data_IF_065763211081
#
_entry.id   IF_065763211081
#
_cell.length_a   1.000
_cell.length_b   1.000
_cell.length_c   1.000
_cell.angle_alpha   90.00
_cell.angle_beta   90.00
_cell.angle_gamma   90.00
#
_symmetry.space_group_name_H-M   'P 1'
#
loop_
_entity.id
_entity.type
_entity.pdbx_description
1 polymer ?
#
# COMPACT_ATOMS: atom_id res chain seq x y z
N UNK A 1 -69.68 -1.50 -23.18
CA UNK A 1 -68.84 -0.20 -22.69
C UNK A 1 -67.71 -0.94 -21.50
N UNK A 2 -66.22 -0.36 -21.33
CA UNK A 2 -65.52 -0.87 -20.49
C UNK A 2 -64.63 -1.72 -20.33
N UNK A 3 -63.45 -1.60 -21.13
CA UNK A 3 -62.39 -2.34 -20.77
C UNK A 3 -61.16 -1.79 -19.75
N UNK A 4 -61.08 -2.75 -19.06
CA UNK A 4 -59.47 -2.03 -18.59
C UNK A 4 -58.41 -3.50 -18.10
N UNK A 5 -57.55 -3.11 -18.81
CA UNK A 5 -56.32 -4.70 -18.04
C UNK A 5 -55.26 -3.89 -16.83
N UNK A 6 -55.76 -4.72 -15.99
CA UNK A 6 -54.28 -4.38 -15.12
C UNK A 6 -53.34 -5.08 -14.98
N UNK A 7 -52.03 -5.36 -16.04
CA UNK A 7 -50.76 -5.92 -15.66
C UNK A 7 -49.84 -5.60 -14.37
N UNK A 8 -50.34 -5.97 -13.35
CA UNK A 8 -49.27 -6.10 -12.29
C UNK A 8 -48.35 -6.24 -12.12
N UNK A 9 -47.36 -6.23 -12.44
CA UNK A 9 -45.42 -6.04 -12.70
C UNK A 9 -44.65 -7.10 -11.90
N UNK A 10 -43.70 -8.01 -12.54
CA UNK A 10 -42.67 -8.79 -11.86
C UNK A 10 -42.34 -7.59 -11.17
N UNK A 11 -42.21 -8.05 -9.79
CA UNK A 11 -41.41 -7.27 -9.03
C UNK A 11 -40.40 -8.02 -9.33
N UNK A 12 -39.16 -7.45 -10.29
CA UNK A 12 -37.82 -7.53 -10.28
C UNK A 12 -37.32 -7.14 -8.50
N UNK A 13 -37.08 -8.34 -8.38
CA UNK A 13 -36.29 -8.21 -7.19
C UNK A 13 -34.59 -7.93 -7.83
N UNK A 14 -34.47 -6.99 -7.68
CA UNK A 14 -32.85 -6.48 -7.87
C UNK A 14 -32.20 -7.27 -6.87
N UNK A 15 -31.51 -8.44 -7.28
CA UNK A 15 -30.47 -9.19 -7.23
C UNK A 15 -29.51 -7.83 -6.94
N UNK A 16 -29.02 -7.68 -5.62
CA UNK A 16 -27.82 -6.47 -5.69
C UNK A 16 -26.57 -7.91 -6.32
N UNK A 17 -25.92 -7.69 -7.19
CA UNK A 17 -25.24 -8.88 -7.17
C UNK A 17 -24.00 -9.10 -5.77
N UNK A 18 -24.31 -10.40 -5.62
CA UNK A 18 -22.79 -10.24 -4.52
C UNK A 18 -21.59 -9.86 -5.29
N UNK A 19 -20.96 -8.99 -4.78
CA UNK A 19 -20.05 -8.34 -5.07
C UNK A 19 -19.26 -9.10 -3.95
N UNK A 20 -18.43 -10.17 -4.37
CA UNK A 20 -17.45 -11.18 -3.96
C UNK A 20 -16.40 -10.29 -3.63
N UNK A 21 -16.33 -10.20 -2.02
CA UNK A 21 -15.55 -9.52 -1.38
C UNK A 21 -13.92 -10.14 -1.78
N UNK A 22 -12.92 -9.56 -2.27
CA UNK A 22 -11.91 -10.28 -2.21
C UNK A 22 -11.15 -9.88 -0.87
N UNK A 23 -10.07 -10.52 -0.27
CA UNK A 23 -8.96 -10.42 1.13
C UNK A 23 -7.96 -10.42 0.47
N UNK A 24 -7.21 -9.06 0.48
CA UNK A 24 -5.54 -9.05 0.99
C UNK A 24 -5.13 -9.72 2.12
N UNK A 25 -4.52 -10.56 2.55
CA UNK A 25 -3.66 -11.18 3.40
C UNK A 25 -2.61 -10.70 3.61
N UNK A 26 -2.17 -10.46 5.00
CA UNK A 26 -1.21 -10.03 5.74
C UNK A 26 -0.67 -10.68 6.31
N UNK A 27 0.59 -11.54 7.03
CA UNK A 27 0.83 -12.35 8.11
C UNK A 27 2.06 -11.15 8.63
N UNK A 28 2.42 -11.42 10.12
CA UNK A 28 3.37 -10.68 11.29
C UNK A 28 4.16 -11.82 11.84
N UNK A 29 5.34 -12.07 11.49
CA UNK A 29 5.90 -13.35 12.45
C UNK A 29 6.06 -12.33 14.12
N UNK A 30 5.52 -12.21 15.09
CA UNK A 30 5.78 -12.07 16.07
C UNK A 30 6.82 -12.50 16.71
N UNK A 31 7.94 -11.87 16.90
CA UNK A 31 8.92 -11.95 17.73
C UNK A 31 9.18 -12.57 18.96
N UNK A 32 7.60 -12.29 20.13
CA UNK A 32 7.31 -12.59 21.06
C UNK A 32 6.66 -13.76 20.91
N UNK A 33 6.45 -14.55 19.91
CA UNK A 33 5.57 -15.70 20.08
C UNK A 33 5.84 -16.60 19.04
N UNK A 34 6.13 -17.99 18.85
CA UNK A 34 6.68 -19.03 17.87
C UNK A 34 5.42 -19.29 16.74
N UNK A 35 4.63 -18.32 16.62
CA UNK A 35 3.72 -18.42 15.45
C UNK A 35 3.24 -17.03 14.64
N UNK A 36 3.13 -17.33 13.20
CA UNK A 36 2.45 -15.71 12.50
C UNK A 36 1.02 -15.49 12.83
N UNK A 37 1.17 -14.36 12.90
CA UNK A 37 -0.90 -13.75 13.25
C UNK A 37 -1.01 -13.14 11.72
N UNK A 38 -2.01 -13.97 11.44
CA UNK A 38 -2.77 -13.57 9.98
C UNK A 38 -4.00 -12.31 10.00
N UNK A 39 -3.98 -11.56 9.68
CA UNK A 39 -4.76 -10.05 9.09
C UNK A 39 -5.47 -9.85 7.95
N UNK A 40 -6.56 -9.62 7.62
CA UNK A 40 -7.17 -9.47 6.24
C UNK A 40 -7.64 -7.97 5.77
N UNK A 41 -7.34 -7.49 4.88
CA UNK A 41 -8.56 -6.58 4.34
C UNK A 41 -9.11 -7.05 3.24
N UNK A 42 -10.48 -6.60 3.43
CA UNK A 42 -11.80 -6.77 2.53
C UNK A 42 -12.21 -5.55 1.52
N UNK A 43 -11.73 -6.04 0.34
CA UNK A 43 -12.61 -4.67 -1.03
C UNK A 43 -13.22 -5.40 -2.32
N UNK A 44 -13.22 -4.53 -3.26
CA UNK A 44 -14.04 -5.20 -4.36
C UNK A 44 -12.72 -5.34 -5.18
N UNK A 45 -11.59 -4.95 -4.84
CA UNK A 45 -9.92 -4.92 -5.78
C UNK A 45 -9.36 -5.90 -5.98
N UNK A 46 -8.87 -6.60 -6.93
CA UNK A 46 -7.79 -7.24 -7.14
C UNK A 46 -6.74 -6.97 -6.87
N UNK A 47 -6.26 -5.72 -7.26
CA UNK A 47 -4.92 -4.79 -7.12
C UNK A 47 -5.18 -4.10 -6.49
N UNK A 48 -4.24 -3.76 -5.14
CA UNK A 48 -4.48 -2.14 -4.70
C UNK A 48 -2.94 -2.07 -4.67
N UNK A 49 -2.31 -0.57 -4.39
CA UNK A 49 -1.26 -0.26 -3.57
C UNK A 49 -0.86 -0.78 -2.30
N UNK A 50 0.49 -1.02 -1.64
CA UNK A 50 0.73 -1.37 -0.61
C UNK A 50 -0.29 -0.67 0.35
N UNK A 51 0.14 0.72 0.75
CA UNK A 51 0.62 2.03 1.00
C UNK A 51 -1.62 1.53 1.50
N UNK A 52 -2.39 1.06 0.77
CA UNK A 52 -3.84 1.49 0.85
C UNK A 52 -4.20 0.04 1.19
N UNK A 53 -3.18 -1.12 1.19
CA UNK A 53 -4.08 -2.27 2.46
C UNK A 53 -3.14 -2.03 3.26
N UNK A 54 -2.32 -1.92 3.90
CA UNK A 54 -1.69 -1.27 4.92
C UNK A 54 -2.59 -0.31 5.79
N UNK A 55 -3.26 0.78 5.12
CA UNK A 55 -4.02 1.81 6.12
C UNK A 55 -5.29 1.29 6.30
N UNK A 56 -5.59 0.25 5.33
CA UNK A 56 -6.99 -0.32 5.37
C UNK A 56 -6.84 -1.22 6.51
N UNK A 57 -5.69 -1.51 6.48
CA UNK A 57 -5.75 -3.04 7.78
C UNK A 57 -5.59 -2.01 9.30
N UNK A 58 -4.79 -1.03 9.00
CA UNK A 58 -4.20 -0.75 10.87
C UNK A 58 -5.22 0.83 10.89
N UNK A 59 -5.95 1.29 10.11
CA UNK A 59 -6.81 2.25 9.80
C UNK A 59 -8.68 2.66 9.53
N UNK A 60 -8.90 1.50 8.83
CA UNK A 60 -10.45 1.52 8.45
C UNK A 60 -10.93 1.17 9.40
N UNK A 61 -12.35 2.24 9.68
CA UNK A 61 -13.15 1.71 10.88
C UNK A 61 -14.58 0.79 10.89
N UNK A 62 -14.44 0.53 9.65
CA UNK A 62 -15.44 -0.72 9.12
C UNK A 62 -14.82 -2.01 9.38
N UNK A 63 -16.40 -2.77 9.51
CA UNK A 63 -15.85 -4.37 9.66
C UNK A 63 -15.33 -5.53 8.44
N UNK A 64 -14.37 -4.70 7.45
CA UNK A 64 -13.71 -5.10 6.74
C UNK A 64 -12.59 -5.91 6.78
N UNK A 65 -12.42 -7.05 7.87
CA UNK A 65 -11.76 -7.56 8.06
C UNK A 65 -11.11 -7.52 9.43
N UNK A 66 -10.04 -8.36 9.52
CA UNK A 66 -9.15 -8.24 11.21
C UNK A 66 -7.84 -7.54 10.81
N UNK A 67 -8.13 -6.84 12.10
CA UNK A 67 -6.93 -5.45 11.90
C UNK A 67 -5.90 -5.63 13.13
N UNK A 68 -5.03 -5.46 12.65
CA UNK A 68 -3.75 -4.99 13.66
C UNK A 68 -3.46 -3.19 14.28
N UNK A 69 -2.87 -3.70 15.32
CA UNK A 69 -2.15 -2.11 15.90
C UNK A 69 -0.99 -1.48 14.66
N UNK A 70 -1.10 -0.75 14.37
CA UNK A 70 0.28 -0.30 13.41
C UNK A 70 0.69 1.11 13.55
N UNK A 71 1.56 1.57 13.63
CA UNK A 71 1.90 3.26 13.31
C UNK A 71 3.09 3.03 12.29
N UNK A 72 2.91 4.26 11.35
CA UNK A 72 4.02 4.62 10.57
C UNK A 72 4.62 6.10 10.56
N UNK A 73 6.08 5.89 10.53
CA UNK A 73 7.01 6.71 10.89
C UNK A 73 7.67 7.70 9.02
N UNK A 74 8.20 8.49 9.18
CA UNK A 74 8.91 9.34 7.78
C UNK A 74 9.86 10.02 8.69
N UNK A 75 11.29 9.53 8.45
CA UNK A 75 12.35 10.51 8.97
C UNK A 75 12.97 10.81 8.02
N UNK A 76 13.36 12.43 7.93
CA UNK A 76 14.14 12.72 6.86
C UNK A 76 15.44 12.52 7.22
N UNK A 77 16.21 11.93 5.83
CA UNK A 77 17.23 11.36 5.56
C UNK A 77 18.53 12.31 4.89
N UNK A 78 19.18 13.09 5.61
CA UNK A 78 19.79 14.67 5.06
C UNK A 78 20.92 13.87 3.66
N UNK A 79 21.12 12.72 3.95
CA UNK A 79 21.82 13.17 2.77
C UNK A 79 21.61 12.28 1.10
N UNK A 80 20.07 11.63 1.26
CA UNK A 80 18.74 11.66 -0.06
C UNK A 80 18.30 12.93 -0.14
N UNK A 81 18.35 13.95 1.39
CA UNK A 81 17.19 15.03 0.99
C UNK A 81 15.80 15.15 0.93
N UNK A 82 15.29 13.56 1.10
CA UNK A 82 14.09 13.35 1.29
C UNK A 82 14.06 12.33 2.04
N UNK A 83 12.40 12.15 2.40
CA UNK A 83 11.96 10.95 3.39
C UNK A 83 12.32 9.83 3.58
N UNK A 84 13.53 8.92 4.53
CA UNK A 84 12.72 7.73 4.67
C UNK A 84 11.35 7.04 5.20
N UNK A 85 10.88 6.25 4.84
CA UNK A 85 9.48 5.59 5.79
C UNK A 85 9.20 4.17 6.75
N UNK A 86 9.05 4.03 7.63
CA UNK A 86 9.32 3.28 8.48
C UNK A 86 8.26 2.79 9.22
N UNK A 87 7.57 1.79 9.29
CA UNK A 87 6.32 0.84 10.52
C UNK A 87 7.24 0.93 11.86
N UNK A 88 6.69 2.35 12.35
CA UNK A 88 7.69 2.45 14.33
C UNK A 88 7.34 1.56 14.85
N UNK A 89 5.96 0.99 14.95
CA UNK A 89 5.16 -0.05 15.70
C UNK A 89 4.21 -1.06 14.81
N UNK A 90 4.47 -1.88 14.66
CA UNK A 90 3.00 -3.30 14.40
C UNK A 90 2.68 -4.21 15.97
N UNK A 91 1.46 -5.04 16.03
CA UNK A 91 1.30 -5.58 17.22
C UNK A 91 0.96 -4.66 18.29
N UNK A 92 1.86 -3.63 18.43
CA UNK A 92 1.92 -3.08 19.51
C UNK A 92 3.75 -3.34 19.98
N UNK A 93 4.40 -3.76 19.15
CA UNK A 93 5.77 -3.81 19.20
C UNK A 93 6.37 -2.89 18.20
N UNK A 94 7.34 -2.03 19.41
CA UNK A 94 7.97 -0.96 18.36
C UNK A 94 9.42 -1.32 18.05
N UNK A 95 10.20 -0.69 16.91
CA UNK A 95 11.18 -0.48 16.30
C UNK A 95 12.24 -0.56 17.78
N UNK A 96 13.51 -0.95 17.78
CA UNK A 96 14.19 -1.07 18.42
C UNK A 96 14.93 0.59 18.54
N UNK A 97 14.91 0.98 17.61
CA UNK A 97 15.70 2.54 17.91
C UNK A 97 14.57 3.17 16.81
N UNK A 98 14.00 4.18 17.32
CA UNK A 98 12.85 5.08 16.70
C UNK A 98 14.12 6.14 16.24
N UNK A 99 15.00 6.85 16.80
CA UNK A 99 15.34 8.13 16.52
C UNK A 99 16.05 7.71 15.43
N UNK A 100 17.35 6.59 15.44
CA UNK A 100 17.99 6.15 13.67
C UNK A 100 17.46 4.43 14.00
N UNK A 101 16.41 4.39 13.40
CA UNK A 101 15.94 2.49 13.05
C UNK A 101 17.13 2.27 12.13
N UNK A 102 18.31 2.54 11.68
CA UNK A 102 18.52 1.56 10.55
C UNK A 102 19.59 1.07 11.91
N UNK A 103 19.96 1.29 12.84
CA UNK A 103 21.08 0.83 13.76
C UNK A 103 20.05 0.17 14.46
N UNK A 104 19.05 -0.79 14.29
CA UNK A 104 18.61 -1.71 15.12
C UNK A 104 17.64 -2.75 14.69
N UNK A 105 16.49 -3.28 14.67
CA UNK A 105 15.99 -4.49 14.48
C UNK A 105 14.65 -3.54 13.85
N UNK A 106 14.18 -3.63 12.67
CA UNK A 106 13.06 -3.09 12.20
C UNK A 106 12.02 -3.87 11.44
N UNK A 107 10.53 -3.17 11.24
CA UNK A 107 9.78 -3.96 10.41
C UNK A 107 10.21 -4.34 9.15
N UNK A 108 10.75 -5.08 8.58
CA UNK A 108 10.94 -5.10 7.54
C UNK A 108 9.57 -6.29 6.11
N UNK A 109 9.03 -5.89 5.16
CA UNK A 109 8.30 -6.79 4.44
C UNK A 109 8.41 -7.58 3.15
N UNK A 110 8.12 -9.06 2.79
CA UNK A 110 8.47 -9.58 2.49
C UNK A 110 7.38 -9.81 1.35
N UNK A 111 7.28 -10.25 0.07
CA UNK A 111 6.34 -10.15 -0.81
C UNK A 111 6.53 -11.29 -1.69
N UNK A 112 5.64 -11.77 -1.69
CA UNK A 112 6.10 -13.67 -2.18
C UNK A 112 7.19 -14.42 -2.10
N UNK A 113 8.00 -14.07 -0.53
CA UNK A 113 9.17 -14.11 0.13
C UNK A 113 10.29 -13.64 -0.52
N UNK A 114 10.24 -12.99 -1.19
CA UNK A 114 11.28 -11.63 -1.54
C UNK A 114 10.83 -10.84 -0.34
N UNK A 115 12.20 -10.49 0.06
CA UNK A 115 12.16 -8.99 0.79
C UNK A 115 12.36 -8.22 0.33
N UNK A 116 11.70 -6.91 0.43
CA UNK A 116 11.13 -5.70 0.10
C UNK A 116 11.87 -4.32 0.76
N UNK A 117 12.26 -3.29 0.83
CA UNK A 117 12.58 -1.87 1.31
C UNK A 117 11.20 -1.06 1.52
N UNK A 118 10.56 -1.23 2.86
CA UNK A 118 9.39 -0.37 2.74
C UNK A 118 8.94 1.18 2.25
N UNK A 119 10.19 2.17 2.12
CA UNK A 119 10.78 3.31 1.53
C UNK A 119 10.25 3.27 0.52
N UNK A 120 11.44 2.51 -0.39
CA UNK A 120 11.12 1.87 -1.61
C UNK A 120 9.46 1.46 -1.99
N UNK A 121 8.66 0.36 -1.57
CA UNK A 121 7.64 0.52 -1.53
C UNK A 121 6.38 1.77 -1.51
N UNK A 122 6.87 2.65 -0.66
CA UNK A 122 5.73 3.66 -0.63
C UNK A 122 6.33 4.37 -1.74
N UNK A 123 7.54 4.88 -1.64
CA UNK A 123 7.82 6.03 -3.03
C UNK A 123 7.09 5.38 -3.89
N UNK A 124 7.22 4.22 -4.43
CA UNK A 124 6.69 3.77 -6.07
C UNK A 124 5.43 3.46 -5.92
N UNK A 125 4.76 3.11 -4.93
CA UNK A 125 3.42 3.06 -4.82
C UNK A 125 2.95 1.65 -5.52
N UNK A 126 4.20 0.67 -4.83
CA UNK A 126 3.92 -0.71 -5.49
C UNK A 126 2.82 -0.91 -5.41
N UNK A 127 2.40 -1.54 -6.04
CA UNK A 127 0.96 -2.40 -6.50
C UNK A 127 0.94 -3.86 -5.98
N UNK A 128 0.06 -4.37 -5.60
CA UNK A 128 -0.11 -6.05 -4.77
C UNK A 128 -1.19 -6.41 -5.39
N UNK A 129 -1.24 -7.75 -5.84
CA UNK A 129 -2.56 -8.26 -6.40
C UNK A 129 -2.96 -9.12 -4.86
N UNK A 130 -3.90 -9.40 -4.88
CA UNK A 130 -4.66 -10.42 -4.22
C UNK A 130 -4.09 -11.46 -3.18
N UNK A 131 -3.64 -12.34 -4.36
CA UNK A 131 -2.39 -13.80 -4.89
C UNK A 131 -1.29 -13.57 -4.02
N UNK A 132 -0.61 -12.31 -4.06
CA UNK A 132 0.33 -12.00 -3.52
C UNK A 132 0.74 -12.06 -1.83
N UNK A 133 1.86 -12.86 -1.26
CA UNK A 133 2.16 -13.24 -0.38
C UNK A 133 2.75 -11.96 0.66
N UNK A 134 1.79 -11.86 1.53
CA UNK A 134 2.59 -10.30 2.18
C UNK A 134 2.72 -10.88 3.75
N UNK A 135 4.39 -10.72 3.97
CA UNK A 135 4.51 -11.38 5.65
C UNK A 135 5.30 -10.04 5.98
N UNK A 136 5.43 -9.81 7.03
CA UNK A 136 6.31 -9.07 8.01
C UNK A 136 7.15 -9.68 9.10
N UNK A 137 8.17 -9.12 9.11
CA UNK A 137 9.29 -9.64 10.09
C UNK A 137 10.09 -8.47 11.05
N UNK A 138 10.55 -9.05 11.92
CA UNK A 138 11.23 -7.80 12.80
C UNK A 138 12.63 -8.65 12.56
N UNK A 139 13.22 -7.86 12.37
CA UNK A 139 14.70 -8.46 11.91
C UNK A 139 16.07 -7.23 11.52
N UNK A 140 17.15 -7.01 11.45
CA UNK A 140 18.11 -6.36 11.17
C UNK A 140 17.78 -5.52 10.13
N UNK A 141 18.13 -3.94 9.64
CA UNK A 141 18.18 -3.26 8.76
C UNK A 141 19.64 -3.96 8.07
N UNK A 142 19.38 -3.67 6.64
CA UNK A 142 20.24 -4.05 5.79
C UNK A 142 20.81 -3.09 4.61
N UNK A 143 21.67 -2.39 4.33
CA UNK A 143 22.18 -1.43 3.55
C UNK A 143 21.86 -1.58 1.92
N UNK A 144 21.86 -3.38 2.01
CA UNK A 144 21.50 -3.86 0.35
C UNK A 144 20.45 -3.56 0.11
N UNK A 145 18.95 -3.20 0.94
CA UNK A 145 17.94 -2.50 0.94
C UNK A 145 17.46 -1.41 -0.07
N UNK A 146 18.58 -0.75 -0.15
CA UNK A 146 18.61 0.29 -1.44
C UNK A 146 19.04 0.23 -2.57
N UNK A 147 19.15 -1.10 -3.09
CA UNK A 147 19.77 -1.35 -4.24
C UNK A 147 18.98 -1.43 -5.24
N UNK A 148 18.59 -0.76 -5.88
CA UNK A 148 17.83 -0.09 -7.38
C UNK A 148 16.82 -0.97 -8.07
N UNK A 149 15.86 -0.73 -8.37
CA UNK A 149 14.57 -0.86 -9.13
C UNK A 149 15.28 -2.06 -10.45
N UNK A 150 16.38 -1.84 -10.82
CA UNK A 150 17.32 -2.60 -11.89
C UNK A 150 17.41 -4.21 -11.01
N UNK A 151 18.14 -4.03 -10.17
CA UNK A 151 18.53 -5.43 -9.49
C UNK A 151 17.05 -5.97 -8.96
N UNK A 152 15.77 -6.08 -8.76
CA UNK A 152 15.18 -6.16 -8.73
C UNK A 152 13.92 -6.57 -9.87
N UNK A 153 14.50 -6.75 -10.54
CA UNK A 153 13.86 -7.40 -12.29
C UNK A 153 12.54 -6.54 -12.54
N UNK A 154 12.27 -5.72 -11.92
CA UNK A 154 11.01 -4.89 -12.24
C UNK A 154 11.46 -4.07 -13.55
N UNK A 155 11.47 -4.39 -15.03
CA UNK A 155 11.00 -3.77 -16.17
C UNK A 155 9.18 -3.00 -15.98
N UNK A 156 9.52 -1.84 -15.91
CA UNK A 156 8.47 -1.25 -16.03
C UNK A 156 7.20 -1.29 -17.36
N UNK A 157 5.81 -1.79 -17.29
CA UNK A 157 5.20 -1.92 -18.28
C UNK A 157 5.17 -1.46 -19.14
N UNK A 158 6.01 -0.56 -20.11
CA UNK A 158 5.85 0.28 -21.06
C UNK A 158 4.85 0.04 -21.68
N UNK A 159 3.54 0.50 -21.33
CA UNK A 159 2.36 0.40 -22.25
C UNK A 159 2.25 2.11 -23.05
N UNK A 160 2.99 1.73 -24.31
CA UNK A 160 2.46 2.03 -25.47
C UNK A 160 1.86 4.05 -25.47
N UNK A 161 2.34 4.79 -25.32
CA UNK A 161 2.93 6.05 -25.34
C UNK A 161 2.59 6.30 -27.02
N UNK A 162 1.79 6.56 -27.73
CA UNK A 162 2.18 6.75 -29.20
C UNK A 162 2.29 8.25 -29.21
N UNK A 163 2.78 8.87 -30.59
CA UNK A 163 3.40 10.15 -30.10
C UNK A 163 2.38 11.11 -29.97
N UNK A 164 2.95 12.02 -28.98
CA UNK A 164 2.80 13.59 -29.19
C UNK A 164 2.90 14.18 -27.99
N UNK A 165 3.43 15.61 -28.13
CA UNK A 165 3.88 16.48 -27.48
C UNK A 165 4.18 16.83 -25.96
N UNK A 166 5.48 17.10 -26.05
CA UNK A 166 6.14 17.71 -25.14
C UNK A 166 5.88 19.27 -24.44
N UNK A 167 5.19 19.91 -23.77
CA UNK A 167 5.02 21.30 -24.12
C UNK A 167 6.15 21.64 -23.02
N UNK A 168 7.03 22.76 -23.31
CA UNK A 168 8.16 23.07 -22.80
C UNK A 168 7.44 24.31 -22.00
N UNK A 169 8.27 23.84 -20.72
CA UNK A 169 8.26 24.86 -19.73
C UNK A 169 9.24 25.76 -19.63
N UNK A 170 9.01 26.41 -20.62
CA UNK A 170 9.89 27.93 -20.87
C UNK A 170 9.52 28.88 -19.08
N UNK A 171 10.83 29.56 -18.30
CA UNK A 171 10.68 29.94 -17.50
C UNK A 171 9.83 31.50 -17.62
N UNK A 172 8.74 31.73 -16.72
CA UNK A 172 8.55 33.47 -16.96
C UNK A 172 8.84 34.23 -15.81
N UNK A 173 10.17 34.22 -15.36
CA UNK A 173 10.51 36.14 -14.73
C UNK A 173 9.80 36.79 -15.39
N UNK A 174 9.34 37.71 -14.89
CA UNK A 174 9.12 38.95 -15.13
C UNK A 174 8.09 40.25 -14.25
N UNK A 175 8.40 41.11 -14.12
CA UNK A 175 8.15 42.28 -13.62
C UNK A 175 6.54 41.99 -12.76
N UNK A 176 7.00 43.23 -11.61
CA UNK A 176 6.15 44.49 -10.55
C UNK A 176 7.42 45.13 -10.10
N UNK A 177 8.02 45.77 -11.01
CA UNK A 177 8.52 47.64 -10.66
C UNK A 177 7.22 48.65 -10.46
N UNK A 178 7.15 49.50 -9.66
CA UNK A 178 6.47 50.70 -9.65
C UNK A 178 5.53 50.63 -8.36
N UNK A 179 6.44 51.30 -7.47
CA UNK A 179 6.24 52.72 -7.16
C UNK A 179 4.91 53.62 -6.62
#
# INVERSE_FOLDING_TARGET
MGCASSTSGRIMTNKKGNQQLKGFTIKVEDPRQDFEQEFSYQTENDELPIMQIMNGIAFDETEKGNKFDANFIAIMNEKKGDFDYYVQRLMGLAIENEDAPVDGKIWVPYINNKREDWSFLCENNRIIAKEDEIVWRYENYFEKDMLNAEQLGYQPHVDDIGSGHIPSTKAVNSRMEER
#
